data_IF_834732761265
#
_entry.id   IF_834732761265
#
_cell.length_a   1.000
_cell.length_b   1.000
_cell.length_c   1.000
_cell.angle_alpha   90.00
_cell.angle_beta   90.00
_cell.angle_gamma   90.00
#
_symmetry.space_group_name_H-M   'P 1'
#
loop_
_entity.id
_entity.type
_entity.pdbx_description
1 polymer ?
#
# COMPACT_ATOMS: atom_id res chain seq x y z
N UNK A 1 -72.35 22.31 -50.25
CA UNK A 1 -71.58 24.06 -49.52
C UNK A 1 -70.55 23.61 -48.74
N UNK A 2 -69.46 22.55 -49.15
CA UNK A 2 -68.27 22.28 -48.18
C UNK A 2 -67.14 23.58 -48.17
N UNK A 3 -67.31 23.52 -46.69
CA UNK A 3 -66.15 24.65 -46.21
C UNK A 3 -64.65 24.18 -46.24
N UNK A 4 -64.13 24.35 -47.10
CA UNK A 4 -62.39 24.31 -47.57
C UNK A 4 -61.95 24.67 -46.14
N UNK A 5 -61.23 23.88 -45.46
CA UNK A 5 -60.43 23.73 -44.53
C UNK A 5 -59.22 23.66 -44.44
N UNK A 6 -58.46 23.98 -45.07
CA UNK A 6 -56.43 23.71 -45.03
C UNK A 6 -56.23 23.50 -43.72
N UNK A 7 -56.08 23.11 -43.24
CA UNK A 7 -55.26 22.68 -42.59
C UNK A 7 -53.49 22.04 -42.64
N UNK A 8 -52.99 22.85 -43.02
CA UNK A 8 -51.20 23.29 -43.07
C UNK A 8 -50.63 22.30 -42.23
N UNK A 9 -50.16 21.50 -42.53
CA UNK A 9 -49.63 20.51 -41.39
C UNK A 9 -47.69 21.02 -41.69
N UNK A 10 -47.93 21.42 -40.43
CA UNK A 10 -46.26 22.40 -40.43
C UNK A 10 -45.28 20.67 -39.92
N UNK A 11 -44.14 20.97 -41.30
CA UNK A 11 -43.57 20.05 -41.50
C UNK A 11 -42.32 19.92 -39.88
N UNK A 12 -42.08 18.52 -39.25
CA UNK A 12 -41.85 18.46 -38.10
C UNK A 12 -40.05 18.03 -38.29
N UNK A 13 -39.57 19.07 -38.08
CA UNK A 13 -38.00 19.18 -38.65
C UNK A 13 -37.41 18.85 -37.12
N UNK A 14 -36.75 17.56 -36.74
CA UNK A 14 -36.48 16.67 -36.42
C UNK A 14 -34.50 17.14 -36.06
N UNK A 15 -34.19 18.46 -36.93
CA UNK A 15 -32.61 18.59 -36.80
C UNK A 15 -31.81 19.85 -36.15
N UNK A 16 -32.96 20.47 -35.14
CA UNK A 16 -32.19 21.48 -33.89
C UNK A 16 -31.64 21.54 -32.86
N UNK A 17 -32.00 20.36 -32.19
CA UNK A 17 -31.52 20.34 -30.96
C UNK A 17 -30.73 18.79 -30.49
N UNK A 18 -29.94 18.59 -30.09
CA UNK A 18 -29.25 17.48 -29.27
C UNK A 18 -30.04 16.90 -28.08
N UNK A 19 -30.90 15.98 -28.57
CA UNK A 19 -31.96 15.32 -27.91
C UNK A 19 -31.32 14.28 -26.98
N UNK A 20 -30.41 13.38 -27.41
CA UNK A 20 -29.88 12.65 -26.83
C UNK A 20 -28.60 13.34 -25.34
N UNK A 21 -28.01 14.40 -25.35
CA UNK A 21 -27.44 15.51 -24.57
C UNK A 21 -28.58 15.73 -23.67
N UNK A 22 -30.06 16.76 -24.30
CA UNK A 22 -31.16 16.96 -22.82
C UNK A 22 -31.18 15.51 -22.15
N UNK A 23 -31.67 14.81 -22.81
CA UNK A 23 -32.41 13.62 -22.55
C UNK A 23 -31.19 12.83 -20.92
N UNK A 24 -29.69 12.72 -21.45
CA UNK A 24 -28.70 12.64 -20.97
C UNK A 24 -28.87 13.53 -19.67
N UNK A 25 -28.56 14.87 -19.72
CA UNK A 25 -28.52 15.58 -18.40
C UNK A 25 -30.35 15.82 -17.60
N UNK A 26 -31.23 15.83 -18.74
CA UNK A 26 -32.37 15.54 -17.79
C UNK A 26 -32.39 14.60 -16.95
N UNK A 27 -31.92 12.86 -17.30
CA UNK A 27 -32.06 11.30 -16.51
C UNK A 27 -30.95 11.75 -15.50
N UNK A 28 -29.83 12.58 -14.97
CA UNK A 28 -29.67 12.63 -13.95
C UNK A 28 -30.52 13.26 -12.69
N UNK A 29 -31.18 13.96 -13.21
CA UNK A 29 -32.12 14.40 -12.11
C UNK A 29 -31.64 16.39 -11.29
N UNK A 30 -30.48 16.35 -12.18
CA UNK A 30 -29.89 17.51 -11.87
C UNK A 30 -30.67 19.11 -12.60
N UNK A 31 -30.78 18.40 -13.89
CA UNK A 31 -31.48 19.86 -14.52
C UNK A 31 -32.94 19.74 -13.85
N UNK A 32 -33.63 20.61 -13.99
CA UNK A 32 -35.23 20.81 -14.38
C UNK A 32 -35.17 20.91 -15.66
N UNK A 33 -36.63 20.77 -16.37
CA UNK A 33 -37.00 20.97 -17.82
C UNK A 33 -36.93 22.85 -18.20
N UNK A 34 -37.50 23.47 -17.44
CA UNK A 34 -37.06 24.87 -17.28
C UNK A 34 -35.23 25.07 -17.97
N UNK A 35 -34.09 24.71 -17.08
CA UNK A 35 -32.88 25.10 -16.96
C UNK A 35 -32.26 24.23 -18.12
N UNK A 36 -32.76 23.22 -19.00
CA UNK A 36 -32.67 22.58 -19.89
C UNK A 36 -32.59 23.12 -20.93
N UNK A 37 -34.43 23.98 -21.06
CA UNK A 37 -34.28 24.57 -22.47
C UNK A 37 -33.73 25.96 -22.20
N UNK A 38 -33.13 26.30 -20.94
CA UNK A 38 -32.09 27.71 -21.20
C UNK A 38 -30.63 27.48 -21.90
N UNK A 39 -30.65 26.11 -21.26
CA UNK A 39 -28.84 25.37 -21.64
C UNK A 39 -29.14 25.32 -22.70
N UNK A 40 -30.23 24.31 -23.74
CA UNK A 40 -30.09 23.65 -24.94
C UNK A 40 -30.37 24.65 -26.02
N UNK A 41 -31.00 25.96 -25.31
CA UNK A 41 -32.12 27.08 -26.06
C UNK A 41 -33.31 26.12 -27.17
N UNK A 42 -33.60 25.38 -26.03
CA UNK A 42 -34.98 24.84 -26.90
C UNK A 42 -36.19 25.29 -26.15
N UNK A 43 -37.51 25.06 -26.72
CA UNK A 43 -38.59 25.21 -25.77
C UNK A 43 -39.00 24.55 -24.67
N UNK A 44 -39.60 25.05 -23.54
CA UNK A 44 -40.26 23.86 -22.57
C UNK A 44 -40.95 23.21 -23.25
N UNK A 45 -41.98 23.54 -24.30
CA UNK A 45 -43.04 22.47 -24.48
C UNK A 45 -42.31 21.67 -25.57
N UNK A 46 -41.46 22.01 -26.24
CA UNK A 46 -40.41 20.93 -27.40
C UNK A 46 -39.88 19.92 -26.21
N UNK A 47 -38.86 20.33 -24.90
CA UNK A 47 -39.19 19.14 -24.43
C UNK A 47 -39.49 18.46 -23.40
N UNK A 48 -40.60 18.37 -23.50
CA UNK A 48 -42.48 18.37 -22.90
C UNK A 48 -42.65 17.17 -23.70
N UNK A 49 -42.96 17.70 -24.90
CA UNK A 49 -43.47 16.40 -26.26
C UNK A 49 -42.00 15.40 -26.50
N UNK A 50 -40.71 15.75 -26.32
CA UNK A 50 -40.07 14.85 -26.73
C UNK A 50 -40.00 13.78 -25.43
N UNK A 51 -40.42 14.39 -24.14
CA UNK A 51 -40.54 13.48 -23.25
C UNK A 51 -41.17 12.46 -23.09
N UNK A 52 -42.94 13.32 -23.71
CA UNK A 52 -43.86 12.10 -23.23
C UNK A 52 -43.84 11.19 -24.69
N UNK A 53 -42.87 11.96 -25.49
CA UNK A 53 -42.70 10.68 -27.17
C UNK A 53 -41.95 10.08 -26.69
N UNK A 54 -40.42 9.30 -25.87
CA UNK A 54 -39.32 8.80 -25.71
C UNK A 54 -39.94 7.96 -24.22
N UNK A 55 -40.74 8.82 -23.15
CA UNK A 55 -40.69 8.04 -21.93
C UNK A 55 -39.83 8.29 -21.02
N UNK A 56 -39.08 10.14 -21.11
CA UNK A 56 -37.98 10.05 -20.17
C UNK A 56 -38.55 9.85 -18.54
N UNK A 57 -37.56 9.14 -17.80
CA UNK A 57 -37.86 9.10 -16.34
C UNK A 57 -36.33 9.88 -16.25
N UNK A 58 -36.28 10.32 -14.45
CA UNK A 58 -35.42 10.52 -13.63
C UNK A 58 -34.72 9.08 -13.14
N UNK A 59 -33.47 9.26 -13.01
CA UNK A 59 -32.56 8.46 -12.48
C UNK A 59 -32.09 7.22 -13.58
N UNK A 60 -32.85 6.81 -14.80
CA UNK A 60 -32.66 5.73 -15.74
C UNK A 60 -31.07 5.76 -15.82
N UNK A 61 -30.37 7.07 -16.40
CA UNK A 61 -28.42 6.82 -16.60
C UNK A 61 -28.20 6.45 -15.28
N UNK A 62 -28.53 6.47 -14.13
CA UNK A 62 -27.84 5.29 -12.93
C UNK A 62 -27.88 3.88 -12.81
N UNK A 63 -28.70 3.30 -13.94
CA UNK A 63 -28.85 2.06 -14.29
C UNK A 63 -28.58 1.41 -15.36
N UNK A 64 -27.98 3.05 -16.22
CA UNK A 64 -27.19 2.16 -17.44
C UNK A 64 -25.86 2.67 -16.86
N UNK A 65 -25.29 3.27 -15.97
CA UNK A 65 -23.83 3.75 -15.59
C UNK A 65 -23.93 2.35 -14.42
N UNK A 66 -24.44 1.59 -13.92
CA UNK A 66 -24.49 0.18 -13.24
C UNK A 66 -24.42 -0.78 -14.03
N UNK A 67 -24.95 -0.68 -15.03
CA UNK A 67 -25.09 -1.99 -15.66
C UNK A 67 -23.75 -2.31 -16.49
N UNK A 68 -22.84 -0.56 -16.65
CA UNK A 68 -22.01 -0.57 -17.52
C UNK A 68 -20.35 -0.80 -16.46
N UNK A 69 -20.69 -0.76 -15.54
CA UNK A 69 -19.80 -0.98 -14.34
C UNK A 69 -19.73 -2.14 -13.78
N UNK A 70 -21.37 -3.29 -14.03
CA UNK A 70 -21.20 -4.27 -13.71
C UNK A 70 -20.39 -5.28 -15.00
N UNK A 71 -20.90 -4.59 -16.59
CA UNK A 71 -20.04 -5.14 -17.60
C UNK A 71 -18.57 -5.33 -17.12
N UNK A 72 -17.44 -4.36 -16.65
CA UNK A 72 -16.27 -3.72 -16.61
C UNK A 72 -16.06 -4.77 -15.18
N UNK A 73 -16.35 -5.17 -14.24
CA UNK A 73 -16.30 -5.66 -13.44
C UNK A 73 -16.43 -7.02 -13.59
N UNK A 74 -17.21 -7.98 -14.55
CA UNK A 74 -17.43 -9.11 -14.92
C UNK A 74 -16.66 -9.51 -16.08
N UNK A 75 -15.79 -8.07 -16.77
CA UNK A 75 -14.76 -8.63 -17.92
C UNK A 75 -13.69 -8.69 -17.04
N UNK A 76 -12.99 -8.26 -16.11
CA UNK A 76 -11.79 -8.61 -15.37
C UNK A 76 -12.23 -9.38 -14.51
N UNK A 77 -11.76 -10.91 -14.72
CA UNK A 77 -12.05 -12.21 -13.69
C UNK A 77 -11.74 -11.90 -12.34
N UNK A 78 -12.46 -11.79 -11.29
CA UNK A 78 -12.55 -11.90 -9.89
C UNK A 78 -10.92 -12.53 -9.71
N UNK A 79 -10.68 -13.75 -10.39
CA UNK A 79 -9.42 -14.59 -10.15
C UNK A 79 -7.98 -13.49 -10.55
N UNK A 80 -8.18 -13.05 -11.96
CA UNK A 80 -6.66 -11.84 -12.03
C UNK A 80 -6.62 -10.92 -11.26
N UNK A 81 -7.77 -9.54 -10.87
CA UNK A 81 -7.70 -9.06 -9.97
C UNK A 81 -7.24 -9.38 -8.84
N UNK A 82 -7.63 -10.85 -8.56
CA UNK A 82 -6.79 -11.49 -6.97
C UNK A 82 -5.34 -11.63 -7.43
N UNK A 83 -5.06 -12.43 -8.67
CA UNK A 83 -3.75 -12.01 -8.75
C UNK A 83 -2.92 -11.08 -8.72
N UNK A 84 -3.47 -10.17 -9.78
CA UNK A 84 -2.18 -8.71 -9.51
C UNK A 84 -2.25 -8.53 -8.73
N UNK A 85 -3.34 -8.01 -7.82
CA UNK A 85 -3.23 -7.90 -6.00
C UNK A 85 -1.86 -8.68 -5.42
N UNK A 86 -2.23 -9.99 -5.26
CA UNK A 86 -1.18 -10.31 -5.08
C UNK A 86 0.18 -10.46 -5.49
N UNK A 87 0.32 -10.41 -6.88
CA UNK A 87 1.34 -10.09 -7.53
C UNK A 87 2.11 -8.76 -7.29
N UNK A 88 1.09 -7.48 -6.87
CA UNK A 88 1.71 -6.68 -6.63
C UNK A 88 2.21 -6.40 -4.77
N UNK A 89 1.56 -6.92 -4.05
CA UNK A 89 1.62 -7.38 -2.78
C UNK A 89 3.34 -8.12 -2.51
N UNK A 90 3.38 -9.47 -3.57
CA UNK A 90 4.39 -9.95 -3.78
C UNK A 90 5.98 -8.70 -3.93
N UNK A 91 5.97 -8.17 -5.09
CA UNK A 91 7.03 -7.62 -5.50
C UNK A 91 7.29 -6.27 -4.47
N UNK A 92 6.03 -6.00 -3.85
CA UNK A 92 6.26 -4.95 -2.56
C UNK A 92 6.98 -5.98 -1.48
N UNK A 93 6.80 -6.80 -0.98
CA UNK A 93 7.88 -7.50 -0.13
C UNK A 93 8.38 -8.01 -0.57
N UNK A 94 8.79 -8.68 -1.45
CA UNK A 94 10.00 -8.70 -2.44
C UNK A 94 11.41 -7.59 -2.20
N UNK A 95 10.93 -6.10 -2.81
CA UNK A 95 11.51 -4.64 -2.41
C UNK A 95 12.26 -4.52 -0.84
N UNK A 96 11.38 -5.14 -0.05
CA UNK A 96 11.45 -4.90 1.34
C UNK A 96 12.48 -6.41 1.40
N UNK A 97 12.26 -7.01 1.72
CA UNK A 97 13.06 -8.18 2.01
C UNK A 97 14.91 -7.63 0.89
N UNK A 98 14.51 -7.43 -0.02
CA UNK A 98 16.09 -7.04 -0.74
C UNK A 98 16.90 -6.06 0.09
N UNK A 99 15.78 -4.74 0.33
CA UNK A 99 16.59 -3.64 1.08
C UNK A 99 16.94 -4.33 2.80
N UNK A 100 16.19 -4.71 3.35
CA UNK A 100 16.91 -5.30 4.50
C UNK A 100 17.88 -6.26 4.13
N UNK A 101 17.70 -7.09 3.22
CA UNK A 101 19.24 -7.85 3.43
C UNK A 101 20.29 -6.62 2.72
N UNK A 102 20.46 -6.08 2.28
CA UNK A 102 21.40 -4.89 1.86
C UNK A 102 21.93 -4.04 3.12
N UNK A 103 20.52 -3.81 3.97
CA UNK A 103 21.28 -3.67 5.31
C UNK A 103 21.80 -4.35 6.25
N UNK A 104 21.77 -5.68 6.31
CA UNK A 104 21.98 -6.85 7.34
C UNK A 104 23.86 -7.18 6.61
N UNK A 105 23.94 -6.56 5.10
CA UNK A 105 25.07 -7.15 4.78
C UNK A 105 26.36 -6.12 4.73
N UNK A 106 25.54 -4.89 5.07
CA UNK A 106 26.53 -3.42 5.19
C UNK A 106 26.74 -3.47 7.01
N UNK A 107 26.19 -3.98 7.45
CA UNK A 107 26.06 -4.22 8.90
C UNK A 107 27.02 -5.47 9.28
N UNK A 108 27.19 -6.51 8.58
CA UNK A 108 28.06 -7.41 8.68
C UNK A 108 29.50 -7.00 8.47
N UNK A 109 29.62 -5.71 7.34
CA UNK A 109 30.86 -5.43 6.89
C UNK A 109 31.37 -4.39 7.74
N UNK A 110 30.60 -3.87 8.93
CA UNK A 110 31.03 -2.52 9.43
C UNK A 110 31.46 -3.53 10.63
N UNK A 111 30.23 -4.48 10.99
CA UNK A 111 31.36 -5.25 12.42
C UNK A 111 32.40 -5.49 12.38
N UNK A 112 32.75 -6.52 11.01
CA UNK A 112 33.71 -7.24 11.09
C UNK A 112 35.06 -5.80 11.11
N UNK A 113 34.71 -4.86 10.40
CA UNK A 113 35.89 -4.00 10.83
C UNK A 113 36.08 -3.48 11.82
N UNK A 114 35.06 -3.04 12.60
CA UNK A 114 35.07 -3.18 14.69
C UNK A 114 35.56 -4.08 14.95
N UNK A 115 35.30 -5.33 14.43
CA UNK A 115 36.25 -6.53 15.74
C UNK A 115 37.11 -6.30 14.96
N UNK A 116 37.71 -5.71 13.88
CA UNK A 116 39.57 -5.74 13.65
C UNK A 116 40.54 -4.59 14.23
N UNK A 117 39.73 -3.82 14.38
CA UNK A 117 39.93 -2.21 14.75
C UNK A 117 39.86 -2.82 16.77
N UNK A 118 39.03 -3.17 17.07
CA UNK A 118 39.19 -3.57 18.39
C UNK A 118 40.07 -4.96 19.01
N UNK A 119 40.35 -5.66 17.89
CA UNK A 119 42.12 -6.68 17.73
C UNK A 119 43.03 -5.29 17.77
N UNK A 120 43.27 -5.07 17.04
CA UNK A 120 44.70 -3.82 16.69
C UNK A 120 45.22 -3.11 18.28
N UNK A 121 43.64 -2.69 18.61
CA UNK A 121 43.50 -1.74 19.76
C UNK A 121 44.27 -2.65 21.03
N UNK A 122 43.26 -3.85 21.31
CA UNK A 122 43.73 -4.56 22.24
C UNK A 122 44.79 -5.39 22.20
N UNK A 123 45.60 -5.81 21.06
CA UNK A 123 46.92 -6.29 20.78
C UNK A 123 48.26 -4.75 20.83
N UNK A 124 47.71 -4.00 20.77
CA UNK A 124 48.68 -2.93 21.05
C UNK A 124 48.55 -2.30 22.79
N UNK A 125 48.12 -3.32 23.94
CA UNK A 125 48.26 -3.00 24.85
C UNK A 125 49.03 -2.99 25.62
N UNK A 126 50.30 -4.26 25.42
CA UNK A 126 51.18 -4.50 26.00
C UNK A 126 52.36 -3.09 25.74
N UNK A 127 51.96 -2.70 24.43
CA UNK A 127 52.89 -1.85 24.58
C UNK A 127 52.71 -0.20 25.01
N UNK A 128 50.97 0.13 24.85
CA UNK A 128 51.20 1.35 25.70
C UNK A 128 51.05 0.99 26.65
N UNK A 129 51.14 0.19 27.84
CA UNK A 129 51.22 -0.36 29.26
C UNK A 129 52.89 0.35 29.32
N UNK A 130 53.58 -0.63 28.93
CA UNK A 130 55.18 0.23 28.77
C UNK A 130 55.44 1.71 28.54
N UNK A 131 54.53 2.13 27.32
CA UNK A 131 54.69 3.64 27.37
C UNK A 131 54.09 4.48 28.41
N UNK A 132 53.17 4.00 29.17
CA UNK A 132 52.45 5.07 30.36
C UNK A 132 53.59 4.92 31.66
N UNK A 133 54.29 3.35 31.75
CA UNK A 133 55.21 3.06 32.47
C UNK A 133 56.72 4.40 32.57
N UNK A 134 57.30 4.53 31.51
CA UNK A 134 58.19 5.32 31.15
C UNK A 134 57.72 6.64 31.19
N UNK A 135 56.31 7.17 30.85
CA UNK A 135 55.92 8.44 30.57
C UNK A 135 55.44 9.13 32.43
N UNK A 136 55.50 7.65 32.98
CA UNK A 136 54.55 8.10 34.75
C UNK A 136 55.80 7.43 35.88
N UNK A 137 57.04 7.70 35.54
CA UNK A 137 58.31 6.75 36.75
C UNK A 137 58.00 7.43 37.67
N UNK A 138 57.95 8.91 37.51
CA UNK A 138 57.76 10.26 38.72
C UNK A 138 56.75 10.49 39.23
N UNK A 139 55.42 9.96 38.75
CA UNK A 139 54.31 10.35 39.37
C UNK A 139 53.69 10.53 40.45
N UNK A 140 53.77 11.77 41.21
CA UNK A 140 53.01 12.09 42.47
C UNK A 140 51.61 12.45 42.47
N UNK A 141 50.95 12.83 41.06
CA UNK A 141 49.44 13.38 40.70
C UNK A 141 48.38 11.79 40.15
N UNK A 142 48.80 11.00 40.63
CA UNK A 142 48.22 9.66 40.30
C UNK A 142 47.37 9.69 38.96
N UNK A 143 48.36 10.63 37.74
CA UNK A 143 48.32 10.12 36.28
C UNK A 143 48.30 8.81 35.47
N UNK A 144 49.36 7.51 36.02
CA UNK A 144 49.43 6.62 35.78
C UNK A 144 48.14 5.56 36.21
N UNK A 145 47.09 5.60 37.45
CA UNK A 145 46.24 5.08 37.17
C UNK A 145 45.14 5.57 36.68
N UNK A 146 45.02 6.78 36.45
CA UNK A 146 44.14 7.42 35.00
C UNK A 146 44.19 7.05 33.58
N UNK A 147 45.35 7.06 33.09
CA UNK A 147 45.95 6.60 31.69
C UNK A 147 45.83 4.64 31.77
N UNK A 148 46.19 4.22 32.81
CA UNK A 148 45.84 2.53 32.73
C UNK A 148 44.45 2.44 33.14
N UNK A 149 43.96 3.43 33.56
CA UNK A 149 42.25 2.90 33.80
C UNK A 149 41.34 3.14 32.41
N UNK A 150 42.26 3.73 31.71
CA UNK A 150 41.70 4.47 29.92
C UNK A 150 41.84 3.29 28.91
N UNK A 151 43.01 2.64 29.24
CA UNK A 151 43.75 1.45 28.75
C UNK A 151 42.40 0.03 28.97
N UNK A 152 42.05 0.09 30.11
CA UNK A 152 41.30 -1.13 30.41
C UNK A 152 40.52 -1.31 29.06
N UNK A 153 40.02 -2.68 29.16
CA UNK A 153 39.29 -3.31 28.44
C UNK A 153 38.09 -3.44 28.34
N UNK A 154 37.43 -2.74 29.48
CA UNK A 154 36.21 -2.62 30.10
C UNK A 154 34.79 -2.32 28.73
N UNK A 155 35.62 -0.92 27.92
CA UNK A 155 34.59 -0.21 26.80
C UNK A 155 34.49 -1.05 25.71
N UNK A 156 35.58 -1.86 25.59
CA UNK A 156 36.10 -2.80 23.98
C UNK A 156 35.07 -4.19 24.21
N UNK A 157 35.04 -4.72 25.99
CA UNK A 157 34.17 -5.73 26.12
C UNK A 157 32.57 -5.23 25.99
N UNK A 158 32.30 -4.52 26.09
CA UNK A 158 30.89 -4.14 25.97
C UNK A 158 30.62 -3.56 24.22
N UNK A 159 31.54 -3.01 23.48
CA UNK A 159 31.53 -2.81 22.12
C UNK A 159 31.47 -4.10 21.52
N UNK A 160 32.03 -5.15 22.21
CA UNK A 160 32.26 -6.67 21.36
C UNK A 160 30.24 -7.41 21.25
N UNK A 161 30.46 -7.28 22.58
CA UNK A 161 28.78 -7.39 23.29
C UNK A 161 27.54 -6.87 22.13
N UNK A 162 27.87 -5.36 22.23
CA UNK A 162 27.07 -4.28 21.77
C UNK A 162 27.21 -4.91 19.71
N UNK A 163 27.86 -5.49 19.22
CA UNK A 163 28.49 -5.91 18.11
C UNK A 163 27.96 -7.28 17.79
N UNK A 164 28.00 -8.35 18.81
CA UNK A 164 27.07 -9.48 18.81
C UNK A 164 25.93 -9.70 18.85
N UNK A 165 25.20 -8.29 19.71
CA UNK A 165 23.84 -8.24 19.29
C UNK A 165 23.25 -7.64 18.26
N UNK A 166 24.31 -6.68 17.98
CA UNK A 166 23.68 -6.13 16.32
C UNK A 166 23.61 -7.31 15.28
N UNK A 167 24.68 -8.19 15.24
CA UNK A 167 24.97 -9.17 13.75
C UNK A 167 23.68 -10.49 14.59
N UNK A 168 23.54 -10.47 15.41
CA UNK A 168 22.31 -11.52 15.92
C UNK A 168 20.85 -10.90 15.13
N UNK A 169 20.85 -9.83 15.51
CA UNK A 169 19.52 -9.20 15.48
C UNK A 169 19.49 -9.34 13.54
N UNK A 170 20.60 -9.00 12.56
CA UNK A 170 20.42 -9.02 11.55
C UNK A 170 20.70 -10.33 11.03
N UNK A 171 21.34 -11.50 11.38
CA UNK A 171 21.04 -12.74 11.05
C UNK A 171 19.36 -13.26 11.03
N UNK A 172 18.41 -12.79 12.54
CA UNK A 172 17.77 -12.73 12.90
C UNK A 172 16.39 -12.15 11.51
N UNK A 173 16.80 -10.56 11.16
CA UNK A 173 16.05 -10.27 10.31
C UNK A 173 16.05 -11.11 8.55
N UNK A 174 17.59 -11.73 8.16
CA UNK A 174 17.51 -12.34 6.99
C UNK A 174 17.35 -13.78 7.40
N UNK A 175 17.08 -14.44 8.17
CA UNK A 175 16.42 -15.87 8.54
C UNK A 175 14.79 -15.28 8.18
N UNK A 176 14.30 -14.39 8.98
CA UNK A 176 12.71 -13.83 8.64
C UNK A 176 12.57 -13.70 7.23
N UNK A 177 13.37 -13.00 6.46
CA UNK A 177 13.38 -12.53 5.33
C UNK A 177 12.91 -13.74 4.43
N UNK A 178 13.81 -14.74 4.64
CA UNK A 178 13.91 -15.98 3.53
C UNK A 178 13.04 -17.25 4.08
N UNK A 179 12.00 -16.49 4.84
CA UNK A 179 10.71 -17.71 5.44
C UNK A 179 11.61 -18.99 5.91
N UNK A 180 12.73 -18.76 6.81
CA UNK A 180 13.44 -20.14 7.21
C UNK A 180 12.83 -20.17 8.78
N UNK A 181 12.74 -19.21 9.34
CA UNK A 181 11.83 -19.10 10.76
C UNK A 181 10.31 -19.30 9.78
N UNK A 182 9.92 -20.52 9.39
CA UNK A 182 8.43 -20.98 8.82
C UNK A 182 8.37 -20.66 10.16
N UNK A 183 6.85 -20.32 9.52
CA UNK A 183 5.60 -19.84 10.17
C UNK A 183 5.93 -21.08 10.81
N UNK A 184 5.82 -21.19 13.07
CA UNK A 184 5.70 -22.38 13.68
C UNK A 184 4.44 -23.38 12.56
N UNK A 185 4.91 -24.09 12.22
CA UNK A 185 4.31 -24.73 11.16
C UNK A 185 2.69 -25.17 12.05
N UNK A 186 1.61 -24.67 11.71
CA UNK A 186 0.56 -23.94 12.93
C UNK A 186 -0.34 -25.41 12.64
N UNK A 187 0.30 -26.20 13.18
CA UNK A 187 0.18 -28.24 12.70
C UNK A 187 -1.32 -28.24 11.43
N UNK A 188 -1.44 -27.82 10.36
CA UNK A 188 -2.87 -27.37 10.13
C UNK A 188 -3.39 -28.85 9.74
N UNK A 189 -2.83 -29.94 9.89
CA UNK A 189 -3.53 -31.18 10.03
C UNK A 189 -4.18 -31.40 11.62
N UNK A 190 -3.95 -30.87 12.60
CA UNK A 190 -4.64 -30.90 14.00
C UNK A 190 -5.36 -29.85 13.81
N UNK A 191 -5.55 -29.16 13.05
CA UNK A 191 -7.26 -27.87 13.36
C UNK A 191 -8.68 -28.72 12.81
N UNK A 192 -9.15 -28.57 13.75
CA UNK A 192 -10.67 -28.98 13.89
C UNK A 192 -11.79 -27.61 12.45
N UNK A 193 -12.64 -28.00 12.26
CA UNK A 193 -12.85 -27.57 10.76
C UNK A 193 -13.55 -26.37 11.33
N UNK A 194 -13.93 -26.36 12.73
CA UNK A 194 -14.25 -24.90 13.25
C UNK A 194 -13.27 -23.99 13.63
N UNK A 195 -12.20 -24.21 13.92
CA UNK A 195 -10.79 -23.55 14.00
C UNK A 195 -10.76 -23.02 12.83
N UNK A 196 -10.12 -23.76 11.73
CA UNK A 196 -9.97 -23.49 10.39
C UNK A 196 -10.95 -22.56 9.67
N UNK A 197 -12.65 -22.35 9.88
CA UNK A 197 -13.54 -21.57 9.83
C UNK A 197 -13.25 -20.28 10.96
N UNK A 198 -12.59 -20.16 11.65
CA UNK A 198 -12.80 -19.25 12.44
C UNK A 198 -11.06 -18.38 11.98
N UNK A 199 -10.11 -18.99 11.67
CA UNK A 199 -9.55 -18.39 11.08
C UNK A 199 -9.47 -17.41 10.07
N UNK A 200 -10.09 -18.45 8.82
CA UNK A 200 -10.43 -17.87 7.76
C UNK A 200 -11.21 -16.81 8.11
N UNK A 201 -12.48 -16.01 8.97
CA UNK A 201 -13.31 -15.54 9.29
C UNK A 201 -12.22 -14.06 9.79
N UNK A 202 -11.23 -14.66 10.84
CA UNK A 202 -10.67 -13.81 10.90
C UNK A 202 -9.47 -12.91 10.24
N UNK A 203 -9.14 -13.53 8.96
CA UNK A 203 -8.42 -13.41 7.81
C UNK A 203 -9.36 -12.25 7.22
N UNK A 204 -10.23 -12.84 6.63
CA UNK A 204 -11.38 -12.14 5.83
C UNK A 204 -11.72 -11.05 6.54
N UNK A 205 -11.94 -10.75 7.93
CA UNK A 205 -11.75 -9.47 8.65
C UNK A 205 -11.17 -8.38 8.51
N UNK A 206 -9.42 -9.00 8.80
CA UNK A 206 -8.63 -8.32 9.03
C UNK A 206 -8.64 -7.66 6.88
N UNK A 207 -8.75 -8.66 6.14
CA UNK A 207 -8.55 -8.06 4.54
C UNK A 207 -9.60 -7.52 4.28
N UNK A 208 -10.81 -6.79 5.07
CA UNK A 208 -11.78 -6.05 5.19
C UNK A 208 -13.01 -6.84 4.01
N UNK A 209 -12.75 -8.07 4.31
CA UNK A 209 -13.98 -8.69 3.24
C UNK A 209 -14.89 -9.34 4.30
N UNK A 210 -15.99 -8.73 4.62
CA UNK A 210 -16.96 -9.94 5.27
C UNK A 210 -17.34 -11.17 5.33
N UNK A 211 -17.74 -11.81 5.78
CA UNK A 211 -17.79 -13.51 5.83
C UNK A 211 -19.44 -13.14 4.63
N UNK A 212 -19.58 -14.24 3.60
CA UNK A 212 -20.91 -14.67 3.21
C UNK A 212 -21.60 -15.22 4.08
N UNK A 213 -22.92 -14.68 4.55
CA UNK A 213 -23.53 -15.66 5.64
C UNK A 213 -24.04 -17.16 4.44
#
# INVERSE_FOLDING_TARGET
>A
MARDGTNRGRPKGSGRFDWTRIRSDYETGTFSVPMLAEKYGASRQAIHRHMAEEGWTIGSSSKAVANRTREKVIFTDPKVAREDAIEAAATANARIIREHQRVAGRGRDLALRLLQELEETTGHLPTLEELVEIATTEDKTGLRAKLIARLGTGSRAVAMRDIATAVKTWVDVERTAFNLDGEKEDDLGKWTDERIAARLAELLRKAGAAPAA
#
